data_IF_278234929788
#
_entry.id   IF_278234929788
#
_cell.length_a   1.000
_cell.length_b   1.000
_cell.length_c   1.000
_cell.angle_alpha   90.00
_cell.angle_beta   90.00
_cell.angle_gamma   90.00
#
_symmetry.space_group_name_H-M   'P 1'
#
loop_
_entity.id
_entity.type
_entity.pdbx_description
1 polymer ?
#
# COMPACT_ATOMS: atom_id res chain seq x y z
N UNK A 1 -28.42 -15.32 32.51
CA UNK A 1 -27.71 -15.86 31.74
C UNK A 1 -26.24 -15.88 32.88
N UNK A 2 -26.70 -17.67 32.94
CA UNK A 2 -25.31 -17.30 34.04
C UNK A 2 -23.81 -18.22 33.28
N UNK A 3 -23.23 -17.37 32.55
CA UNK A 3 -21.65 -17.60 31.84
C UNK A 3 -21.15 -18.03 32.72
N UNK A 4 -20.87 -19.17 33.16
CA UNK A 4 -19.81 -20.24 33.75
C UNK A 4 -18.49 -19.23 33.84
N UNK A 5 -18.33 -19.03 35.32
CA UNK A 5 -17.09 -17.97 35.52
C UNK A 5 -15.88 -18.07 34.87
N UNK A 6 -15.44 -19.82 34.20
CA UNK A 6 -14.69 -20.43 33.22
C UNK A 6 -14.21 -19.36 32.09
N UNK A 7 -15.75 -18.95 31.14
CA UNK A 7 -15.80 -17.93 30.19
C UNK A 7 -15.84 -16.64 30.39
N UNK A 8 -16.21 -16.06 31.98
CA UNK A 8 -16.23 -14.92 31.86
C UNK A 8 -14.27 -14.39 32.21
N UNK A 9 -13.68 -15.34 32.51
CA UNK A 9 -12.32 -15.28 33.00
C UNK A 9 -11.94 -15.17 31.33
N UNK A 10 -11.92 -16.13 30.39
CA UNK A 10 -11.74 -16.45 28.92
C UNK A 10 -11.99 -14.93 28.25
N UNK A 11 -13.06 -14.13 28.15
CA UNK A 11 -13.45 -13.24 27.71
C UNK A 11 -12.78 -12.04 28.04
N UNK A 12 -12.40 -11.65 29.56
CA UNK A 12 -12.03 -10.79 29.86
C UNK A 12 -10.61 -10.58 29.50
N UNK A 13 -9.79 -11.74 29.40
CA UNK A 13 -8.56 -12.10 28.65
C UNK A 13 -8.61 -12.33 27.17
N UNK A 14 -9.31 -12.00 26.71
CA UNK A 14 -9.28 -11.94 25.39
C UNK A 14 -9.43 -10.35 25.19
N UNK A 15 -10.40 -9.71 25.61
CA UNK A 15 -10.80 -8.25 25.72
C UNK A 15 -9.40 -7.42 25.62
N UNK A 16 -8.67 -8.22 27.12
CA UNK A 16 -7.28 -7.56 27.41
C UNK A 16 -6.37 -7.70 26.37
N UNK A 17 -6.14 -8.90 25.53
CA UNK A 17 -4.89 -9.08 24.58
C UNK A 17 -5.37 -8.83 23.54
N UNK A 18 -6.20 -8.99 23.11
CA UNK A 18 -6.61 -8.86 21.37
C UNK A 18 -5.90 -7.05 21.06
N UNK A 19 -6.17 -6.07 21.50
CA UNK A 19 -5.73 -4.81 21.67
C UNK A 19 -3.89 -4.96 21.49
N UNK A 20 -3.10 -5.71 22.27
CA UNK A 20 -2.19 -5.50 22.20
C UNK A 20 -1.44 -6.64 20.88
N UNK A 21 -2.36 -7.19 19.98
CA UNK A 21 -1.75 -7.90 18.75
C UNK A 21 -1.98 -7.34 17.99
N UNK A 22 -2.53 -5.66 17.89
CA UNK A 22 -2.97 -4.33 16.97
C UNK A 22 -1.77 -3.75 16.97
N UNK A 23 -0.51 -4.11 16.01
CA UNK A 23 0.70 -3.24 15.88
C UNK A 23 -0.20 -2.05 14.68
N UNK A 24 0.30 -0.55 14.91
CA UNK A 24 -0.21 0.32 14.01
C UNK A 24 1.16 -0.14 12.92
N UNK A 25 0.42 -0.26 11.51
CA UNK A 25 1.19 0.02 9.74
C UNK A 25 2.59 1.03 10.64
N UNK A 26 3.17 0.39 10.19
CA UNK A 26 4.63 1.35 10.30
C UNK A 26 4.46 2.14 8.42
N UNK A 27 4.28 3.83 8.62
CA UNK A 27 4.43 4.16 7.08
C UNK A 27 6.11 4.45 6.88
N UNK A 28 6.80 3.88 5.81
CA UNK A 28 7.71 4.44 5.60
C UNK A 28 7.55 5.90 5.17
N UNK A 29 8.10 6.90 5.32
CA UNK A 29 8.69 8.19 4.83
C UNK A 29 8.68 8.20 3.47
N UNK A 30 7.94 9.32 2.50
CA UNK A 30 8.40 9.25 0.61
C UNK A 30 8.22 10.59 0.82
N UNK A 31 9.32 10.70 -0.48
CA UNK A 31 9.09 12.13 -1.22
C UNK A 31 8.57 12.38 -2.28
N UNK A 32 7.02 12.67 -2.58
CA UNK A 32 6.48 13.07 -4.00
C UNK A 32 6.62 14.12 -4.82
N UNK A 33 6.74 14.52 -6.06
CA UNK A 33 6.80 15.04 -6.91
C UNK A 33 5.77 14.98 -8.50
N UNK A 34 5.04 15.95 -8.67
CA UNK A 34 4.56 15.60 -10.38
C UNK A 34 5.46 15.70 -10.96
N UNK A 35 5.28 15.04 -12.25
CA UNK A 35 5.35 14.62 -13.66
C UNK A 35 4.56 13.91 -14.62
N UNK A 36 5.07 14.38 -15.62
CA UNK A 36 4.13 14.03 -16.78
C UNK A 36 3.45 15.51 -17.62
N UNK A 37 2.34 14.85 -18.47
CA UNK A 37 2.08 15.79 -19.32
C UNK A 37 0.54 16.58 -19.34
N UNK A 38 0.43 17.68 -19.89
CA UNK A 38 -1.08 18.71 -19.47
C UNK A 38 -1.88 17.69 -19.25
N UNK A 39 -2.29 16.77 -19.88
CA UNK A 39 -3.40 16.26 -19.90
C UNK A 39 -3.14 15.26 -18.44
N UNK A 40 -2.81 15.31 -17.67
CA UNK A 40 -2.78 14.97 -15.88
C UNK A 40 -2.33 13.53 -15.91
N UNK A 41 -1.52 13.05 -17.44
CA UNK A 41 -1.06 11.52 -17.09
C UNK A 41 0.67 11.44 -16.95
N UNK A 42 0.83 9.95 -17.11
CA UNK A 42 2.39 9.83 -17.06
C UNK A 42 3.03 9.86 -18.62
N UNK A 43 3.77 10.06 -18.89
CA UNK A 43 4.37 10.05 -20.06
C UNK A 43 5.17 8.40 -20.77
N UNK A 44 4.86 8.38 -21.93
CA UNK A 44 4.87 7.23 -22.62
C UNK A 44 6.11 6.61 -22.76
N UNK A 45 7.05 7.36 -22.43
CA UNK A 45 8.37 7.07 -22.27
C UNK A 45 8.76 6.75 -20.68
N UNK A 46 9.31 5.31 -20.66
CA UNK A 46 9.03 5.18 -18.96
C UNK A 46 10.33 3.71 -18.56
N UNK A 47 10.88 3.56 -17.98
CA UNK A 47 11.82 2.38 -17.49
C UNK A 47 11.21 1.07 -17.71
N UNK A 48 10.13 0.84 -17.03
CA UNK A 48 9.28 0.01 -17.88
C UNK A 48 8.69 -0.77 -18.52
N UNK A 49 8.88 -0.10 -19.91
CA UNK A 49 8.65 -0.63 -21.35
C UNK A 49 7.06 -0.21 -21.21
N UNK A 50 6.47 0.41 -20.81
CA UNK A 50 4.79 0.05 -21.12
C UNK A 50 3.99 1.00 -22.20
N UNK A 51 5.08 1.57 -22.74
CA UNK A 51 4.71 2.63 -23.76
C UNK A 51 3.60 3.68 -23.44
N UNK A 52 2.75 3.92 -24.72
CA UNK A 52 1.30 4.91 -24.40
C UNK A 52 0.37 3.29 -23.41
N UNK A 53 0.47 2.55 -23.21
CA UNK A 53 -0.32 1.72 -22.38
C UNK A 53 -0.25 1.97 -21.26
N UNK A 54 1.27 2.19 -20.74
CA UNK A 54 1.52 3.22 -19.57
C UNK A 54 1.35 4.18 -18.74
N UNK A 55 0.66 5.29 -19.94
CA UNK A 55 0.08 6.63 -19.69
C UNK A 55 -1.10 6.30 -18.66
N UNK A 56 -1.83 5.34 -18.96
CA UNK A 56 -3.35 5.54 -18.59
C UNK A 56 -3.62 4.09 -18.23
N UNK A 57 -2.74 3.06 -18.20
CA UNK A 57 -2.98 2.27 -16.92
C UNK A 57 -3.70 2.65 -15.59
N UNK A 58 -4.42 1.58 -14.73
CA UNK A 58 -5.06 1.90 -14.12
C UNK A 58 -5.82 3.40 -13.35
N UNK A 59 -6.20 4.23 -14.54
CA UNK A 59 -7.04 5.15 -14.67
C UNK A 59 -5.87 6.28 -14.87
N UNK A 60 -4.67 6.15 -15.17
CA UNK A 60 -3.56 6.81 -15.13
C UNK A 60 -3.02 7.19 -13.44
N UNK A 61 -3.55 6.55 -12.79
CA UNK A 61 -2.76 6.19 -10.92
C UNK A 61 -1.67 5.17 -11.04
N UNK A 62 -0.52 6.22 -11.63
CA UNK A 62 0.87 5.61 -12.15
C UNK A 62 1.73 6.87 -11.58
N UNK A 63 3.17 5.93 -10.82
CA UNK A 63 3.74 7.06 -10.44
C UNK A 63 5.56 6.09 -10.60
N UNK A 64 6.40 7.33 -10.68
CA UNK A 64 7.81 7.03 -10.89
C UNK A 64 8.17 6.42 -9.93
N UNK A 65 8.97 5.55 -9.42
CA UNK A 65 9.55 5.26 -8.25
C UNK A 65 11.27 5.45 -8.12
N UNK A 66 12.17 5.49 -7.38
CA UNK A 66 13.32 5.50 -6.97
C UNK A 66 13.65 3.92 -6.77
N UNK A 67 14.17 3.70 -4.95
CA UNK A 67 14.17 2.76 -4.63
C UNK A 67 12.97 1.14 -4.74
N UNK A 68 12.22 1.12 -5.09
CA UNK A 68 11.35 0.26 -5.10
C UNK A 68 11.06 -0.04 -6.88
N UNK A 69 11.92 0.50 -7.88
CA UNK A 69 11.96 0.05 -8.91
C UNK A 69 12.79 -0.94 -9.39
N UNK A 70 13.79 -1.20 -8.18
CA UNK A 70 15.15 -2.61 -7.91
C UNK A 70 15.12 -3.05 -9.62
N UNK A 71 15.86 -1.90 -10.29
CA UNK A 71 15.79 -2.59 -11.59
C UNK A 71 14.91 -3.07 -12.55
N UNK A 72 13.81 -3.26 -12.43
CA UNK A 72 12.86 -3.35 -12.94
C UNK A 72 12.03 -4.51 -12.37
N UNK A 73 12.42 -5.21 -11.65
CA UNK A 73 11.68 -5.94 -10.85
C UNK A 73 10.56 -5.64 -9.83
N UNK A 74 10.56 -4.15 -9.65
CA UNK A 74 9.22 -3.40 -8.80
C UNK A 74 8.21 -2.82 -10.39
N UNK A 75 8.73 -2.86 -11.63
CA UNK A 75 7.39 -2.97 -12.64
C UNK A 75 6.42 -3.49 -12.18
N UNK A 76 5.29 -2.90 -12.45
CA UNK A 76 3.81 -3.20 -12.54
C UNK A 76 2.99 -3.63 -10.48
N UNK A 77 4.03 -3.01 -9.64
CA UNK A 77 3.75 -3.54 -8.51
C UNK A 77 2.46 -2.81 -8.65
N UNK A 78 1.16 -2.82 -7.69
CA UNK A 78 0.51 -1.65 -7.35
C UNK A 78 0.20 -1.63 -5.72
#
# INVERSE_FOLDING_TARGET
MELHSKYQVGLVCVMLLLPTLCTPQDFTSSRATYYGSPDCYGTPRGACGYSEYGRTVNDGSVAGVSGLWKNGSGCGEV
#
